data_IF_750704734765
#
_entry.id   IF_750704734765
#
_cell.length_a   1.000
_cell.length_b   1.000
_cell.length_c   1.000
_cell.angle_alpha   90.00
_cell.angle_beta   90.00
_cell.angle_gamma   90.00
#
_symmetry.space_group_name_H-M   'P 1'
#
loop_
_entity.id
_entity.type
_entity.pdbx_description
1 polymer ?
#
# COMPACT_ATOMS: atom_id res chain seq x y z
N UNK A 1 11.59 24.34 -77.87
CA UNK A 1 11.05 24.73 -76.61
C UNK A 1 10.69 23.93 -75.59
N UNK A 2 11.40 23.72 -74.54
CA UNK A 2 11.84 23.14 -73.93
C UNK A 2 10.72 22.85 -72.25
N UNK A 3 9.58 21.93 -72.34
CA UNK A 3 9.43 21.99 -70.84
C UNK A 3 10.21 20.59 -69.75
N UNK A 4 10.14 21.36 -68.62
CA UNK A 4 10.79 20.73 -67.45
C UNK A 4 9.99 20.06 -67.05
N UNK A 5 9.45 18.77 -66.84
CA UNK A 5 8.93 18.23 -65.56
C UNK A 5 9.70 18.25 -64.47
N UNK A 6 8.87 18.16 -63.64
CA UNK A 6 9.61 18.91 -62.32
C UNK A 6 8.66 17.83 -61.09
N UNK A 7 9.49 16.51 -61.51
CA UNK A 7 9.27 15.16 -60.54
C UNK A 7 9.34 15.79 -58.93
N UNK A 8 8.09 16.43 -58.28
CA UNK A 8 8.11 16.19 -56.93
C UNK A 8 8.07 14.90 -55.95
N UNK A 9 9.01 14.54 -55.28
CA UNK A 9 9.39 13.57 -54.43
C UNK A 9 8.53 14.22 -52.85
N UNK A 10 7.47 13.40 -52.90
CA UNK A 10 6.68 13.30 -51.44
C UNK A 10 7.31 12.31 -50.71
N UNK A 11 7.98 12.90 -49.74
CA UNK A 11 8.45 12.22 -48.75
C UNK A 11 7.43 11.92 -47.74
N UNK A 12 6.80 10.52 -47.46
CA UNK A 12 5.85 10.37 -46.50
C UNK A 12 6.48 10.31 -45.26
N UNK A 13 6.85 11.44 -44.32
CA UNK A 13 7.42 11.06 -43.26
C UNK A 13 6.58 10.62 -42.15
N UNK A 14 6.05 9.57 -41.93
CA UNK A 14 5.15 8.67 -40.80
C UNK A 14 6.29 9.36 -39.40
N UNK A 15 5.59 10.23 -39.09
CA UNK A 15 5.46 10.58 -37.77
C UNK A 15 5.45 9.34 -36.61
N UNK A 16 5.84 8.74 -36.82
CA UNK A 16 5.19 7.56 -35.20
C UNK A 16 4.94 8.70 -34.17
N UNK A 17 3.60 8.88 -33.70
CA UNK A 17 2.88 9.00 -32.74
C UNK A 17 3.57 8.24 -31.73
N UNK A 18 4.36 8.97 -30.33
CA UNK A 18 4.84 7.83 -29.42
C UNK A 18 2.86 7.59 -28.56
N UNK A 19 3.21 6.18 -28.52
CA UNK A 19 1.59 6.05 -27.67
C UNK A 19 2.79 6.38 -27.01
N UNK A 20 1.38 7.77 -26.19
CA UNK A 20 1.28 7.21 -24.75
C UNK A 20 0.79 6.52 -24.04
N UNK A 21 1.97 5.77 -23.23
CA UNK A 21 1.71 4.23 -22.52
C UNK A 21 1.19 5.43 -21.75
N UNK A 22 -0.15 5.25 -20.94
CA UNK A 22 -0.75 5.60 -20.27
C UNK A 22 -0.10 4.41 -18.64
N UNK A 23 0.81 5.90 -18.04
CA UNK A 23 1.44 4.96 -16.88
C UNK A 23 0.58 4.73 -15.91
N UNK A 24 0.30 2.89 -15.44
CA UNK A 24 -0.61 2.51 -14.72
C UNK A 24 -0.28 3.30 -13.55
N UNK A 25 -1.60 3.61 -13.42
CA UNK A 25 -1.77 4.93 -11.87
C UNK A 25 -1.05 3.93 -10.61
N UNK A 26 0.03 4.17 -10.44
CA UNK A 26 0.80 3.79 -9.08
C UNK A 26 0.22 2.76 -8.04
N UNK A 27 -1.15 3.30 -8.04
CA UNK A 27 -2.35 3.03 -6.64
C UNK A 27 -3.81 3.41 -7.06
N UNK A 28 -4.15 2.29 -7.19
CA UNK A 28 -5.55 1.80 -7.42
C UNK A 28 -6.09 1.39 -5.83
N UNK A 29 -7.00 2.67 -5.45
CA UNK A 29 -7.53 2.78 -3.75
C UNK A 29 -8.90 2.27 -4.00
N UNK A 30 -9.74 1.46 -3.71
CA UNK A 30 -11.28 1.71 -3.32
C UNK A 30 -11.73 1.48 -1.67
N UNK A 31 -12.43 2.54 -0.86
CA UNK A 31 -12.63 2.44 0.27
C UNK A 31 -14.34 2.58 0.73
N UNK A 32 -14.34 1.83 1.23
CA UNK A 32 -16.37 1.13 1.13
C UNK A 32 -16.62 1.59 2.89
N UNK A 33 -18.07 1.74 2.78
CA UNK A 33 -18.24 1.26 4.46
C UNK A 33 -18.95 -0.08 4.05
N UNK A 34 -19.35 -1.10 5.06
CA UNK A 34 -19.52 -2.36 4.77
C UNK A 34 -21.12 -2.64 5.27
N UNK A 35 -22.52 -2.82 4.83
CA UNK A 35 -23.47 -3.25 5.22
C UNK A 35 -24.08 -3.18 6.93
N UNK A 36 -22.76 -4.54 7.22
CA UNK A 36 -23.08 -4.48 8.77
C UNK A 36 -22.10 -3.83 9.80
N UNK A 37 -21.44 -2.83 9.14
CA UNK A 37 -20.44 -1.82 9.51
C UNK A 37 -19.45 -1.96 9.68
N UNK A 38 -18.69 -0.76 10.29
CA UNK A 38 -17.18 -0.78 9.70
C UNK A 38 -16.82 -0.13 7.96
N UNK A 39 -15.63 -0.27 7.98
CA UNK A 39 -14.89 0.33 6.52
C UNK A 39 -14.44 -0.96 5.95
N UNK A 40 -14.12 -0.75 4.61
CA UNK A 40 -13.32 -2.15 4.19
C UNK A 40 -12.31 -1.08 2.88
N UNK A 41 -11.25 -1.11 2.91
CA UNK A 41 -10.26 -0.64 2.01
C UNK A 41 -9.93 -1.40 0.97
N UNK A 42 -9.74 -1.79 -0.08
CA UNK A 42 -9.00 -2.32 -1.01
C UNK A 42 -7.49 -1.81 -1.95
N UNK A 43 -6.79 -2.15 -2.21
CA UNK A 43 -5.74 -1.40 -3.40
C UNK A 43 -5.10 -2.67 -3.93
N UNK A 44 -4.92 -2.16 -5.14
CA UNK A 44 -3.63 -2.61 -5.74
C UNK A 44 -2.25 -1.19 -6.06
N UNK A 45 -1.41 -1.80 -5.65
CA UNK A 45 -0.13 -0.75 -5.73
C UNK A 45 0.87 -1.65 -6.42
N UNK A 46 1.67 -0.83 -7.53
CA UNK A 46 2.83 -0.78 -8.13
C UNK A 46 3.78 -0.20 -7.32
N UNK A 47 5.24 -0.98 -6.99
CA UNK A 47 6.08 -0.46 -6.44
C UNK A 47 6.97 -0.77 -7.36
N UNK A 48 8.16 0.13 -7.84
CA UNK A 48 9.09 -0.04 -8.89
C UNK A 48 10.37 -0.87 -7.92
N UNK A 49 10.28 -1.77 -6.98
CA UNK A 49 11.60 -2.82 -6.25
C UNK A 49 10.80 -4.22 -6.38
N UNK A 50 12.05 -4.89 -5.85
CA UNK A 50 11.57 -6.38 -5.11
C UNK A 50 10.82 -6.43 -4.39
N UNK A 51 9.74 -7.60 -4.26
CA UNK A 51 8.95 -8.34 -3.47
C UNK A 51 9.58 -8.33 -1.96
N UNK A 52 10.89 -8.55 -1.96
CA UNK A 52 12.13 -8.47 -0.41
C UNK A 52 12.31 -7.59 -0.41
N UNK A 53 12.17 -6.50 -0.75
CA UNK A 53 11.80 -5.18 -0.02
C UNK A 53 10.98 -4.12 0.39
N UNK A 54 9.80 -4.82 -0.14
CA UNK A 54 8.71 -4.58 0.29
C UNK A 54 8.08 -4.98 1.62
N UNK A 55 8.26 -6.03 1.68
CA UNK A 55 7.96 -7.87 2.32
C UNK A 55 8.65 -7.13 3.74
N UNK A 56 10.39 -6.85 3.80
CA UNK A 56 11.57 -6.48 5.00
C UNK A 56 10.45 -5.49 5.50
N UNK A 57 10.22 -3.95 5.08
CA UNK A 57 9.48 -2.97 5.35
C UNK A 57 8.45 -3.43 5.83
N UNK A 58 7.34 -4.09 5.53
CA UNK A 58 5.89 -4.76 5.99
C UNK A 58 6.20 -5.59 7.57
N UNK A 59 7.08 -6.26 7.28
CA UNK A 59 8.13 -7.14 8.64
C UNK A 59 8.93 -6.28 9.52
N UNK A 60 9.30 -5.45 9.52
CA UNK A 60 10.18 -4.37 10.23
C UNK A 60 9.16 -4.03 11.35
N UNK A 61 8.64 -4.57 12.45
CA UNK A 61 7.44 -4.48 13.50
C UNK A 61 7.75 -2.66 14.69
N UNK A 62 9.22 -3.28 14.96
CA UNK A 62 10.04 -2.20 15.68
C UNK A 62 9.56 -0.73 14.78
N UNK A 63 9.57 -0.63 13.55
CA UNK A 63 9.46 0.65 12.62
C UNK A 63 8.17 1.19 11.76
N UNK A 64 7.51 0.12 12.24
CA UNK A 64 6.21 0.36 11.66
C UNK A 64 5.49 1.59 11.85
N UNK A 65 5.37 2.45 12.47
CA UNK A 65 5.36 3.52 12.93
C UNK A 65 6.02 4.66 11.96
N UNK A 66 6.73 4.42 11.52
CA UNK A 66 7.45 5.04 10.50
C UNK A 66 6.75 5.38 9.05
N UNK A 67 5.17 4.43 8.82
CA UNK A 67 5.14 4.05 7.86
C UNK A 67 3.92 4.65 7.03
N UNK A 68 3.22 5.46 9.03
CA UNK A 68 1.95 6.43 8.57
C UNK A 68 2.65 7.61 8.98
N UNK A 69 1.62 8.53 8.56
CA UNK A 69 1.60 9.71 8.82
C UNK A 69 0.42 9.84 10.25
N UNK A 70 0.37 8.90 10.88
CA UNK A 70 -0.55 8.60 12.17
C UNK A 70 0.11 8.70 13.18
N UNK A 71 -0.05 9.25 14.58
CA UNK A 71 0.56 9.37 15.50
C UNK A 71 0.15 8.08 16.01
N UNK A 72 1.73 6.84 16.41
CA UNK A 72 1.33 5.69 17.16
C UNK A 72 3.19 4.71 17.36
N UNK A 73 2.77 4.58 18.34
CA UNK A 73 3.48 4.02 19.08
C UNK A 73 3.45 2.37 19.07
N UNK A 74 4.35 1.55 19.20
CA UNK A 74 4.51 0.31 19.44
C UNK A 74 4.85 -0.12 20.79
N UNK A 75 3.48 -1.12 21.80
CA UNK A 75 3.49 -0.46 22.99
C UNK A 75 4.59 -2.11 23.32
N UNK A 76 4.29 -3.23 22.68
CA UNK A 76 5.26 -4.17 22.51
C UNK A 76 5.14 -5.24 21.61
N UNK A 77 6.23 -5.83 20.82
CA UNK A 77 6.22 -6.71 20.14
C UNK A 77 6.60 -8.30 20.26
N UNK A 78 6.12 -9.52 20.16
CA UNK A 78 6.37 -10.66 20.76
C UNK A 78 5.93 -11.18 19.89
N UNK A 79 6.78 -12.61 19.47
CA UNK A 79 6.96 -13.69 18.66
C UNK A 79 6.65 -14.62 19.10
N UNK A 80 5.80 -15.32 18.63
CA UNK A 80 5.44 -16.75 19.04
C UNK A 80 4.86 -17.49 18.35
N UNK A 81 5.34 -19.08 18.10
CA UNK A 81 4.88 -19.98 17.07
C UNK A 81 4.98 -19.66 15.93
N UNK A 82 5.75 -18.56 15.27
CA UNK A 82 5.72 -17.98 13.92
C UNK A 82 4.77 -16.90 13.38
N UNK A 83 4.46 -16.50 14.71
CA UNK A 83 3.17 -15.40 14.83
C UNK A 83 4.09 -14.36 15.48
N UNK A 84 3.93 -12.81 14.79
CA UNK A 84 4.13 -11.93 15.39
C UNK A 84 2.74 -11.15 15.90
N UNK A 85 2.93 -10.74 17.29
CA UNK A 85 2.17 -10.11 18.36
C UNK A 85 2.33 -8.47 18.60
N UNK A 86 1.26 -7.74 18.46
CA UNK A 86 1.66 -6.29 18.51
C UNK A 86 0.47 -5.62 19.31
N UNK A 87 1.05 -4.72 20.29
CA UNK A 87 0.02 -3.71 20.92
C UNK A 87 0.48 -2.09 20.44
N UNK A 88 -0.54 -1.78 19.83
CA UNK A 88 -0.14 -0.32 19.18
C UNK A 88 -0.77 0.69 19.39
N UNK A 89 -0.24 1.82 20.14
CA UNK A 89 -1.36 3.14 20.44
C UNK A 89 -1.52 3.67 19.54
N UNK A 90 -2.55 4.19 18.95
CA UNK A 90 -3.05 5.00 17.86
C UNK A 90 -3.49 6.07 18.21
N UNK A 91 -2.80 7.56 18.64
CA UNK A 91 -3.74 8.83 18.76
C UNK A 91 -3.85 9.23 17.35
N UNK A 92 -4.98 9.38 16.81
CA UNK A 92 -5.37 10.11 15.59
C UNK A 92 -6.51 10.68 15.97
N UNK A 93 -6.51 12.24 15.07
CA UNK A 93 -6.84 13.18 15.30
C UNK A 93 -8.62 13.29 15.27
N UNK A 94 -9.35 11.93 14.70
CA UNK A 94 -10.56 11.56 14.49
C UNK A 94 -11.71 10.99 15.81
N UNK A 95 -10.30 10.68 16.39
CA UNK A 95 -10.41 9.23 17.47
C UNK A 95 -10.41 9.89 18.61
N UNK A 96 -11.16 10.32 19.71
CA UNK A 96 -10.83 10.95 21.04
C UNK A 96 -10.56 10.22 21.79
N UNK A 97 -9.19 10.44 22.06
CA UNK A 97 -8.25 9.55 23.04
C UNK A 97 -7.12 8.24 21.97
N UNK A 98 -6.28 7.93 22.96
CA UNK A 98 -5.44 7.06 22.36
C UNK A 98 -6.07 5.75 22.49
N UNK A 99 -6.16 5.10 21.50
CA UNK A 99 -7.23 3.41 21.16
C UNK A 99 -5.66 2.65 20.70
N UNK A 100 -5.84 1.43 21.33
CA UNK A 100 -5.33 0.57 21.86
C UNK A 100 -6.02 -0.77 20.37
N UNK A 101 -4.48 -1.19 19.65
CA UNK A 101 -5.08 -2.51 18.75
C UNK A 101 -3.78 -3.36 19.12
N UNK A 102 -4.57 -4.44 19.63
CA UNK A 102 -3.83 -6.29 19.67
C UNK A 102 -3.88 -6.47 19.01
N UNK A 103 -3.02 -6.86 17.79
CA UNK A 103 -3.47 -8.00 16.62
C UNK A 103 -2.39 -9.09 16.55
N UNK A 104 -2.11 -9.83 15.77
CA UNK A 104 -1.71 -11.17 15.45
C UNK A 104 -1.28 -10.72 13.79
N UNK A 105 -0.14 -11.15 13.73
CA UNK A 105 -0.02 -11.03 12.02
C UNK A 105 0.94 -12.62 12.01
N UNK A 106 0.36 -13.42 10.82
CA UNK A 106 1.08 -14.49 10.28
C UNK A 106 1.96 -13.79 8.69
N UNK A 107 2.67 -15.05 8.36
CA UNK A 107 2.73 -15.61 6.57
C UNK A 107 2.06 -16.69 6.45
N UNK A 108 0.91 -16.97 5.48
CA UNK A 108 0.26 -17.45 4.92
C UNK A 108 1.03 -18.55 4.32
N UNK A 109 0.89 -20.00 3.95
CA UNK A 109 1.43 -20.65 2.92
C UNK A 109 2.24 -20.41 1.88
N UNK A 110 1.27 -19.43 1.00
CA UNK A 110 1.31 -18.94 0.11
C UNK A 110 2.48 -18.08 -0.01
N UNK A 111 2.61 -17.44 1.09
CA UNK A 111 3.19 -16.39 1.27
C UNK A 111 2.98 -14.52 1.71
N UNK A 112 1.23 -14.77 1.42
CA UNK A 112 0.86 -13.38 2.15
C UNK A 112 0.91 -13.48 3.67
N UNK A 113 0.72 -12.05 4.02
CA UNK A 113 0.58 -11.77 5.32
C UNK A 113 -0.66 -11.05 5.85
N UNK A 114 -1.18 -11.81 6.58
CA UNK A 114 -2.52 -11.76 7.26
C UNK A 114 -2.25 -11.25 8.95
N UNK A 115 -2.95 -9.92 9.07
CA UNK A 115 -3.26 -9.42 10.36
C UNK A 115 -4.45 -9.41 10.82
N UNK A 116 -4.91 -9.66 11.90
CA UNK A 116 -6.20 -9.84 13.03
C UNK A 116 -6.28 -9.65 14.06
N UNK A 117 -7.70 -9.14 14.11
CA UNK A 117 -8.08 -8.40 15.67
C UNK A 117 -7.53 -9.51 16.54
N UNK A 118 -6.65 -9.08 18.10
CA UNK A 118 -6.72 -9.93 19.40
C UNK A 118 -7.43 -9.26 20.59
N UNK A 119 -7.45 -7.68 20.26
CA UNK A 119 -8.08 -7.29 21.36
C UNK A 119 -8.16 -5.93 21.56
N UNK A 120 -8.43 -4.92 22.41
CA UNK A 120 -8.27 -3.63 21.89
C UNK A 120 -9.54 -2.90 21.53
N UNK A 121 -9.39 -1.49 21.13
CA UNK A 121 -10.87 -1.23 21.24
C UNK A 121 -11.71 -0.85 20.29
N UNK A 122 -11.32 -2.12 18.92
CA UNK A 122 -11.74 -2.28 17.41
C UNK A 122 -12.78 -3.18 17.62
N UNK A 123 -13.86 -3.21 17.09
CA UNK A 123 -14.40 -4.32 16.66
C UNK A 123 -14.38 -5.41 16.15
N UNK A 124 -13.70 -4.73 14.45
CA UNK A 124 -12.91 -5.66 13.51
C UNK A 124 -11.43 -4.81 13.08
N UNK A 125 -11.05 -5.58 12.98
CA UNK A 125 -9.48 -5.50 12.50
C UNK A 125 -8.83 -6.60 11.36
N UNK A 126 -9.21 -6.61 10.61
CA UNK A 126 -8.08 -7.96 9.79
C UNK A 126 -7.48 -6.64 8.71
N UNK A 127 -6.22 -7.21 7.75
CA UNK A 127 -5.59 -6.94 7.21
C UNK A 127 -4.83 -7.97 6.26
N UNK A 128 -4.67 -7.83 4.77
CA UNK A 128 -4.05 -8.59 3.98
C UNK A 128 -3.19 -8.14 3.15
N UNK A 129 -2.02 -8.45 3.08
CA UNK A 129 -0.99 -8.09 1.67
C UNK A 129 -0.69 -9.04 1.11
N UNK A 130 -0.80 -9.21 -0.40
CA UNK A 130 -0.40 -10.03 -1.01
C UNK A 130 0.82 -9.24 -1.99
N UNK A 131 1.98 -9.78 -2.13
CA UNK A 131 3.09 -9.46 -2.48
C UNK A 131 3.68 -10.26 -3.96
N UNK A 132 3.05 -9.83 -5.50
CA UNK A 132 3.67 -10.24 -6.77
C UNK A 132 4.69 -9.87 -7.49
N UNK A 133 5.47 -10.71 -7.62
CA UNK A 133 6.62 -9.98 -8.13
C UNK A 133 6.25 -9.93 -10.08
N UNK A 134 6.90 -9.03 -10.58
CA UNK A 134 6.31 -8.54 -11.86
C UNK A 134 7.70 -8.19 -12.72
N UNK A 135 7.40 -8.24 -13.76
CA UNK A 135 8.73 -8.00 -14.73
C UNK A 135 10.23 -8.78 -14.43
N UNK A 136 9.94 -10.12 -13.94
CA UNK A 136 11.36 -10.62 -13.80
C UNK A 136 11.43 -10.97 -12.79
N UNK A 137 10.99 -10.19 -11.66
CA UNK A 137 10.84 -9.86 -10.14
C UNK A 137 11.62 -8.17 -9.78
N UNK A 138 12.18 -7.32 -10.33
CA UNK A 138 12.33 -6.17 -10.67
C UNK A 138 11.25 -4.82 -9.86
N UNK A 139 10.17 -5.58 -10.24
CA UNK A 139 8.99 -4.70 -9.37
C UNK A 139 7.91 -5.47 -8.75
N UNK A 140 6.88 -4.89 -8.27
CA UNK A 140 6.39 -5.37 -7.43
C UNK A 140 4.96 -5.23 -7.49
N UNK A 141 3.82 -5.96 -7.61
CA UNK A 141 2.20 -5.50 -7.66
C UNK A 141 1.99 -6.41 -6.46
N UNK A 142 1.22 -5.42 -5.52
CA UNK A 142 0.79 -5.53 -4.11
C UNK A 142 -0.47 -5.43 -4.24
N UNK A 143 -1.28 -6.55 -4.05
CA UNK A 143 -3.29 -6.46 -3.17
C UNK A 143 -3.02 -6.62 -2.00
N UNK A 144 -3.68 -5.60 -1.42
CA UNK A 144 -3.96 -4.78 0.20
C UNK A 144 -5.44 -4.93 0.20
N UNK A 145 -6.10 -5.65 1.16
CA UNK A 145 -7.39 -5.46 1.97
C UNK A 145 -7.20 -4.66 3.37
N UNK A 146 -7.76 -4.14 4.25
CA UNK A 146 -7.84 -3.70 5.39
C UNK A 146 -9.54 -3.41 5.53
N UNK A 147 -10.00 -4.72 6.46
CA UNK A 147 -11.36 -4.20 7.21
C UNK A 147 -11.50 -3.51 8.92
N UNK A 148 -11.64 -2.18 8.91
CA UNK A 148 -11.88 -1.93 10.28
C UNK A 148 -13.05 -1.58 11.10
N UNK A 149 -13.66 -2.15 11.83
CA UNK A 149 -14.88 -1.64 12.75
C UNK A 149 -14.20 -1.12 13.96
N UNK A 150 -14.06 -0.11 14.29
CA UNK A 150 -13.98 1.13 15.81
C UNK A 150 -15.36 0.45 16.85
N UNK A 151 -14.78 0.64 17.90
CA UNK A 151 -15.86 0.30 18.77
C UNK A 151 -15.99 1.88 19.75
N UNK A 152 -16.91 2.95 18.64
CA UNK A 152 -17.17 3.97 18.93
C UNK A 152 -18.33 4.53 17.78
N UNK A 153 -19.10 5.40 18.46
CA UNK A 153 -20.38 6.01 17.65
C UNK A 153 -19.53 7.20 17.12
N UNK A 154 -18.71 6.86 15.52
CA UNK A 154 -18.37 7.62 14.76
C UNK A 154 -18.92 7.16 13.78
N UNK A 155 -19.53 8.18 12.61
CA UNK A 155 -19.82 7.42 11.92
C UNK A 155 -19.11 6.86 10.64
N UNK A 156 -19.36 5.59 10.27
CA UNK A 156 -18.66 5.10 9.31
C UNK A 156 -17.91 5.88 7.67
N UNK A 157 -19.11 6.69 7.19
CA UNK A 157 -18.03 7.76 6.43
C UNK A 157 -16.87 8.30 6.77
N UNK A 158 -17.21 9.05 8.12
CA UNK A 158 -16.08 9.77 8.44
C UNK A 158 -14.42 8.70 8.58
N UNK A 159 -15.14 7.55 8.88
CA UNK A 159 -13.83 6.45 8.85
C UNK A 159 -13.39 6.08 7.60
N UNK A 160 -14.22 6.34 6.63
CA UNK A 160 -13.81 5.90 5.55
C UNK A 160 -13.15 7.06 4.97
N UNK A 161 -13.31 8.33 5.10
CA UNK A 161 -12.89 9.65 4.67
C UNK A 161 -11.41 9.75 5.37
N UNK A 162 -11.13 9.32 6.43
CA UNK A 162 -9.76 9.26 7.00
C UNK A 162 -8.89 7.85 6.72
N UNK A 163 -9.19 7.25 6.33
CA UNK A 163 -8.86 5.56 6.07
C UNK A 163 -8.77 6.10 4.81
N UNK A 164 -8.69 6.71 3.59
CA UNK A 164 -8.61 6.77 2.41
C UNK A 164 -7.42 7.52 2.36
N UNK A 165 -7.19 9.26 3.25
CA UNK A 165 -6.25 9.84 3.46
C UNK A 165 -5.35 8.92 3.84
N UNK A 166 -5.33 8.46 4.79
CA UNK A 166 -3.88 7.62 5.58
C UNK A 166 -3.69 6.67 4.80
N UNK A 167 -3.81 5.95 3.97
CA UNK A 167 -4.03 5.06 3.15
C UNK A 167 -2.86 5.28 1.99
N UNK A 168 -3.42 6.29 1.35
CA UNK A 168 -2.50 7.47 0.39
C UNK A 168 -1.78 7.51 0.76
N UNK A 169 -1.57 7.96 1.71
CA UNK A 169 -0.05 8.35 2.63
C UNK A 169 0.77 7.27 3.18
N UNK A 170 0.24 6.49 3.23
CA UNK A 170 0.98 5.28 4.04
C UNK A 170 1.61 4.58 2.57
N UNK A 171 1.19 4.05 1.64
CA UNK A 171 1.33 3.74 0.32
C UNK A 171 2.44 4.69 -0.15
N UNK A 172 2.71 5.58 -0.22
CA UNK A 172 3.41 6.86 -0.47
C UNK A 172 4.93 6.11 0.29
N UNK A 173 4.75 6.19 1.60
CA UNK A 173 5.70 6.36 2.35
C UNK A 173 6.23 5.05 2.18
N UNK A 174 5.95 3.83 2.06
CA UNK A 174 6.18 2.71 1.71
C UNK A 174 6.79 2.68 0.63
N UNK A 175 6.16 3.23 -0.77
CA UNK A 175 7.44 2.97 -1.82
C UNK A 175 8.29 3.98 -1.68
N UNK A 176 8.23 5.34 -0.80
CA UNK A 176 9.36 6.10 -0.87
C UNK A 176 10.82 5.67 -0.30
N UNK A 177 10.08 4.87 1.01
CA UNK A 177 11.39 4.21 1.74
C UNK A 177 11.82 3.09 0.70
N UNK A 178 11.03 2.50 0.01
CA UNK A 178 11.10 0.98 -0.77
C UNK A 178 12.40 1.41 -1.56
N UNK A 179 12.52 2.39 -2.44
CA UNK A 179 13.31 3.07 -3.05
C UNK A 179 14.76 3.53 -2.62
N UNK A 180 14.60 4.09 -1.47
CA UNK A 180 15.50 4.40 -0.49
C UNK A 180 16.40 3.49 -0.40
N UNK A 181 15.61 2.25 0.36
CA UNK A 181 16.28 0.92 1.02
C UNK A 181 16.84 0.11 -0.76
N UNK A 182 16.28 0.38 -1.60
CA UNK A 182 17.05 -0.85 -3.01
C UNK A 182 18.22 0.40 -4.00
N UNK A 183 18.02 1.75 -3.37
CA UNK A 183 19.54 2.66 -3.90
C UNK A 183 20.63 2.18 -2.87
N UNK A 184 20.37 1.85 -1.57
CA UNK A 184 21.45 1.35 -0.75
C UNK A 184 22.09 0.59 -0.82
N UNK A 185 21.32 -0.24 -1.75
CA UNK A 185 21.81 -1.90 -1.72
C UNK A 185 22.54 -2.20 -2.87
N UNK A 186 21.97 -1.46 -4.24
CA UNK A 186 22.59 -1.12 -5.72
C UNK A 186 23.63 -0.36 -5.57
N UNK A 187 24.36 0.69 -4.22
CA UNK A 187 26.01 1.19 -4.02
C UNK A 187 26.49 0.55 -3.37
N UNK A 188 26.05 -1.02 -2.83
CA UNK A 188 27.85 -1.81 -2.05
C UNK A 188 27.94 -2.41 -3.67
#
# INVERSE_FOLDING_TARGET
MLWRVMITIIVCLVLGWPGWSRAAEPVVLDVRTEPTGGVKATATILFPVESAIIRQLLTDYAHWPELFDVRMRMAEIREQDGKMFTDIRIDHALLPGERRLLSETRTLPTGELLTELKGGDFKQYRRFWKLIPIDGGAHTRAEFELVVEIDMMVPDWIVAAAMRRDLETHFRIVREKALAQQGLQSGR
#
